data_IF_526230992354
#
_entry.id   IF_526230992354
#
_cell.length_a   1.000
_cell.length_b   1.000
_cell.length_c   1.000
_cell.angle_alpha   90.00
_cell.angle_beta   90.00
_cell.angle_gamma   90.00
#
_symmetry.space_group_name_H-M   'P 1'
#
loop_
_entity.id
_entity.type
_entity.pdbx_description
1 polymer ?
#
# COMPACT_ATOMS: atom_id res chain seq x y z
N UNK A 1 7.21 29.13 -8.38
CA UNK A 1 7.36 27.81 -8.43
C UNK A 1 7.04 27.60 -7.40
N UNK A 2 6.52 26.87 -6.87
CA UNK A 2 5.96 26.47 -5.25
C UNK A 2 6.62 25.15 -4.96
N UNK A 3 7.76 25.38 -4.46
CA UNK A 3 8.85 24.30 -4.00
C UNK A 3 7.47 23.59 -2.63
N UNK A 4 6.86 22.78 -3.10
CA UNK A 4 5.94 22.10 -1.58
C UNK A 4 7.20 21.14 -0.68
N UNK A 5 7.73 22.18 0.01
CA UNK A 5 8.48 21.75 1.12
C UNK A 5 7.55 20.89 2.25
N UNK A 6 7.67 19.25 1.79
CA UNK A 6 7.00 18.54 3.06
C UNK A 6 7.87 18.73 3.82
N UNK A 7 6.80 19.57 4.97
CA UNK A 7 7.55 19.72 6.93
C UNK A 7 7.48 18.72 7.73
N UNK A 8 8.47 17.94 7.34
CA UNK A 8 8.60 16.16 7.57
C UNK A 8 9.81 16.62 8.67
N UNK A 9 9.21 16.77 10.11
CA UNK A 9 9.51 17.28 11.16
C UNK A 9 10.91 16.20 11.54
N UNK A 10 11.94 15.52 10.62
CA UNK A 10 12.26 14.74 10.74
C UNK A 10 14.12 15.79 10.52
N UNK A 11 14.64 16.05 11.91
CA UNK A 11 15.92 16.29 11.91
C UNK A 11 16.94 15.70 10.83
N UNK A 12 17.80 16.00 10.52
CA UNK A 12 18.15 15.60 9.09
C UNK A 12 19.07 14.63 9.38
N UNK A 13 19.15 13.71 7.98
CA UNK A 13 19.13 11.97 8.50
C UNK A 13 18.06 11.25 9.14
N UNK A 14 17.56 10.48 7.77
CA UNK A 14 17.02 9.24 8.37
C UNK A 14 17.54 8.76 9.99
N UNK A 15 16.69 8.23 10.32
CA UNK A 15 16.53 6.94 11.92
C UNK A 15 17.37 6.06 10.73
N UNK A 16 18.10 5.15 10.55
CA UNK A 16 18.60 3.63 10.45
C UNK A 16 17.06 3.10 10.28
N UNK A 17 16.64 2.58 11.46
CA UNK A 17 15.16 2.40 11.40
C UNK A 17 13.83 2.92 10.28
N UNK A 18 13.98 4.00 10.02
CA UNK A 18 12.86 4.31 9.30
C UNK A 18 13.58 4.33 8.06
N UNK A 19 14.76 3.90 7.30
CA UNK A 19 15.29 3.48 5.87
C UNK A 19 14.92 1.90 6.06
N UNK A 20 15.02 1.01 7.11
CA UNK A 20 14.52 -0.25 7.12
C UNK A 20 13.25 -0.48 6.98
N UNK A 21 12.50 0.37 7.66
CA UNK A 21 10.71 0.12 7.29
C UNK A 21 10.57 0.63 5.83
N UNK A 22 11.09 1.76 5.60
CA UNK A 22 10.80 1.53 3.74
C UNK A 22 11.22 0.73 3.19
N UNK A 23 12.81 0.03 3.39
CA UNK A 23 12.77 -1.23 2.65
C UNK A 23 11.48 -2.83 2.88
N UNK A 24 11.42 -2.67 3.95
CA UNK A 24 10.17 -3.35 4.64
C UNK A 24 8.79 -3.60 3.88
N UNK A 25 8.40 -2.18 3.62
CA UNK A 25 6.92 -1.37 2.90
C UNK A 25 7.74 -1.73 1.80
N UNK A 26 8.63 -1.39 0.64
CA UNK A 26 8.78 -1.62 -0.60
C UNK A 26 8.82 -3.41 -1.16
N UNK A 27 9.22 -4.03 -0.26
CA UNK A 27 9.23 -5.63 -0.42
C UNK A 27 7.47 -6.12 0.02
N UNK A 28 6.47 -5.62 0.71
CA UNK A 28 5.03 -5.63 0.81
C UNK A 28 4.42 -5.31 -0.21
N UNK A 29 4.76 -3.77 -1.20
CA UNK A 29 4.40 -3.44 -1.90
C UNK A 29 4.57 -4.15 -3.61
N UNK A 30 6.20 -4.54 -3.64
CA UNK A 30 6.37 -5.64 -4.55
C UNK A 30 5.56 -7.38 -4.37
N UNK A 31 5.84 -7.62 -3.28
CA UNK A 31 4.29 -8.95 -3.11
C UNK A 31 3.07 -8.45 -3.43
N UNK A 32 2.35 -7.83 -3.41
CA UNK A 32 1.12 -7.17 -3.51
C UNK A 32 1.16 -6.93 -5.35
N UNK A 33 2.20 -6.48 -6.11
CA UNK A 33 2.32 -6.54 -7.09
C UNK A 33 2.38 -7.44 -7.50
N UNK A 34 2.96 -9.10 -7.54
CA UNK A 34 2.78 -9.83 -8.02
C UNK A 34 1.77 -10.70 -7.81
N UNK A 35 1.07 -10.75 -6.13
CA UNK A 35 -0.34 -10.90 -6.58
C UNK A 35 -1.04 -10.56 -7.04
N UNK A 36 -1.13 -9.50 -7.65
CA UNK A 36 -2.39 -8.77 -8.75
C UNK A 36 -1.98 -9.50 -10.11
N UNK A 37 -0.53 -10.09 -10.52
CA UNK A 37 -0.21 -10.82 -11.23
C UNK A 37 -1.45 -12.25 -11.38
N UNK A 38 -1.43 -12.50 -10.30
CA UNK A 38 -2.34 -13.92 -10.01
C UNK A 38 -3.48 -13.77 -9.34
N UNK A 39 -4.02 -12.69 -9.50
CA UNK A 39 -4.99 -11.98 -9.07
C UNK A 39 -6.48 -13.16 -8.31
N UNK A 40 -7.13 -13.53 -9.02
CA UNK A 40 -7.91 -14.53 -8.90
C UNK A 40 -7.41 -15.32 -7.87
N UNK A 41 -6.46 -15.98 -7.72
CA UNK A 41 -6.18 -16.87 -7.01
C UNK A 41 -5.69 -16.36 -5.60
N UNK A 42 -5.13 -15.03 -5.87
CA UNK A 42 -4.92 -14.43 -4.39
C UNK A 42 -5.84 -13.55 -3.70
N UNK A 43 -6.88 -13.73 -4.59
CA UNK A 43 -8.13 -12.96 -4.29
C UNK A 43 -8.76 -13.86 -3.06
N UNK A 44 -8.86 -15.03 -3.90
CA UNK A 44 -9.77 -16.12 -3.16
C UNK A 44 -8.99 -17.06 -2.13
N UNK A 45 -7.83 -16.65 -1.92
CA UNK A 45 -7.07 -17.46 -0.47
C UNK A 45 -6.60 -16.19 -0.03
N UNK A 46 -7.08 -15.30 0.45
CA UNK A 46 -6.89 -14.31 1.10
C UNK A 46 -5.79 -13.42 1.40
N UNK A 47 -4.77 -14.23 0.39
CA UNK A 47 -3.11 -13.44 0.69
C UNK A 47 -3.14 -11.95 -0.02
N UNK A 48 -4.04 -11.30 -1.13
CA UNK A 48 -4.10 -10.04 -1.40
C UNK A 48 -4.30 -9.40 -0.14
N UNK A 49 -5.73 -9.75 1.00
CA UNK A 49 -6.22 -8.87 1.17
C UNK A 49 -5.30 -8.69 2.81
N UNK A 50 -4.95 -9.98 3.35
CA UNK A 50 -3.54 -9.64 4.05
C UNK A 50 -2.46 -9.04 3.89
N UNK A 51 -1.98 -9.25 2.60
CA UNK A 51 -0.86 -7.70 2.23
C UNK A 51 -1.06 -6.92 2.24
N UNK A 52 -2.48 -6.20 1.77
CA UNK A 52 -3.04 -4.81 1.96
C UNK A 52 -3.26 -4.54 3.60
N UNK A 53 -3.30 -5.35 4.26
CA UNK A 53 -3.89 -5.22 5.88
C UNK A 53 -2.23 -4.83 6.50
N UNK A 54 -1.26 -5.88 6.21
CA UNK A 54 0.29 -5.19 6.41
C UNK A 54 0.37 -4.14 5.90
N UNK A 55 0.27 -4.15 5.01
CA UNK A 55 0.57 -2.66 3.85
C UNK A 55 0.49 -1.16 4.76
N UNK A 56 -0.80 -1.22 5.13
CA UNK A 56 -1.77 -0.62 6.12
C UNK A 56 -0.62 0.17 7.67
N UNK A 57 -0.87 -1.61 8.54
CA UNK A 57 0.15 -1.33 9.31
C UNK A 57 1.64 -0.79 8.97
N UNK A 58 2.11 -1.15 8.37
CA UNK A 58 3.76 -0.85 8.05
C UNK A 58 3.44 0.90 7.39
N UNK A 59 2.49 1.20 6.93
CA UNK A 59 2.40 3.18 6.66
C UNK A 59 1.61 3.62 8.38
N UNK A 60 1.23 2.96 8.90
CA UNK A 60 1.04 3.48 10.28
C UNK A 60 2.01 3.73 11.33
N UNK A 61 2.93 2.61 11.28
CA UNK A 61 4.16 2.32 11.35
C UNK A 61 5.20 3.75 11.38
N UNK A 62 5.46 4.23 10.04
CA UNK A 62 6.10 4.90 9.59
C UNK A 62 5.82 6.44 10.08
N UNK A 63 4.20 6.78 10.05
CA UNK A 63 3.18 7.75 10.05
C UNK A 63 3.76 8.37 12.09
N UNK A 64 3.53 6.99 12.81
CA UNK A 64 3.95 7.38 14.59
C UNK A 64 5.90 8.14 14.46
N UNK A 65 6.48 7.27 13.45
CA UNK A 65 7.74 8.12 13.20
C UNK A 65 8.23 9.35 12.69
N UNK A 66 6.50 10.22 12.37
CA UNK A 66 6.42 11.91 11.79
C UNK A 66 6.74 11.82 10.39
N UNK A 67 6.14 10.54 9.38
CA UNK A 67 6.14 10.85 8.39
C UNK A 67 4.45 10.93 7.92
N UNK A 68 4.26 12.47 8.45
CA UNK A 68 2.56 12.92 8.14
C UNK A 68 1.88 12.09 7.22
N UNK A 69 2.21 12.06 5.56
CA UNK A 69 1.09 11.65 4.89
C UNK A 69 1.26 9.65 4.88
N UNK A 70 1.96 9.46 5.78
CA UNK A 70 1.74 8.20 5.95
C UNK A 70 0.59 7.74 6.05
N UNK A 71 -0.25 8.21 7.15
CA UNK A 71 -1.21 8.00 7.63
C UNK A 71 -2.55 8.12 6.66
N UNK A 72 -2.41 9.14 5.76
CA UNK A 72 -3.53 9.06 4.18
C UNK A 72 -3.34 7.99 3.32
N UNK A 73 -2.13 7.44 3.10
CA UNK A 73 -1.72 5.88 2.87
C UNK A 73 -2.55 4.87 3.64
N UNK A 74 -1.64 4.55 4.46
CA UNK A 74 -2.64 3.73 5.25
C UNK A 74 -3.77 3.72 5.31
N UNK A 75 -4.32 4.84 5.54
CA UNK A 75 -5.93 5.09 5.51
C UNK A 75 -6.08 4.44 4.25
N UNK A 76 -5.86 4.16 3.03
CA UNK A 76 -6.08 4.10 1.18
C UNK A 76 -5.87 2.34 1.67
N UNK A 77 -4.48 1.77 2.03
CA UNK A 77 -4.42 0.91 2.08
C UNK A 77 -5.64 -0.36 2.58
N UNK A 78 -6.15 0.40 4.02
CA UNK A 78 -7.56 -0.39 4.58
C UNK A 78 -8.68 -0.42 3.86
N UNK A 79 -8.75 0.74 3.43
CA UNK A 79 -9.89 0.29 1.78
C UNK A 79 -9.45 -0.32 1.06
N UNK A 80 -8.54 -0.24 0.21
CA UNK A 80 -8.52 -1.35 0.08
C UNK A 80 -8.29 -2.59 0.22
N UNK A 81 -7.86 -3.07 1.22
CA UNK A 81 -8.07 -4.53 1.57
C UNK A 81 -9.68 -4.83 2.08
N UNK A 82 -10.31 -4.04 2.63
CA UNK A 82 -12.02 -3.73 2.92
C UNK A 82 -12.46 -4.02 1.43
N UNK A 83 -11.97 -3.35 0.53
CA UNK A 83 -12.64 -3.45 -1.09
C UNK A 83 -12.59 -5.24 -1.46
N UNK A 84 -11.00 -5.40 -1.74
CA UNK A 84 -10.95 -6.99 -2.50
C UNK A 84 -11.88 -7.57 -1.60
N UNK A 85 -11.94 -7.86 0.02
CA UNK A 85 -12.70 -8.87 0.58
C UNK A 85 -14.01 -8.13 0.48
N UNK A 86 -14.92 -7.40 0.06
CA UNK A 86 -15.72 -7.04 -0.08
C UNK A 86 -16.20 -7.68 -1.38
N UNK A 87 -15.51 -7.43 -2.41
CA UNK A 87 -15.74 -8.36 -3.44
C UNK A 87 -15.40 -9.44 -3.82
N UNK A 88 -14.44 -10.10 -3.10
CA UNK A 88 -14.43 -11.52 -2.70
C UNK A 88 -15.67 -12.22 -2.25
N UNK A 89 -16.09 -12.02 -1.28
CA UNK A 89 -17.12 -12.25 -0.70
C UNK A 89 -18.01 -12.58 -1.49
N UNK A 90 -18.56 -10.93 -2.30
CA UNK A 90 -19.53 -10.74 -3.29
C UNK A 90 -19.68 -12.01 -4.33
N UNK A 91 -18.39 -12.24 -4.38
CA UNK A 91 -17.97 -13.05 -6.14
C UNK A 91 -18.33 -14.44 -5.44
N UNK A 92 -17.50 -14.86 -4.42
CA UNK A 92 -18.73 -16.31 -3.70
C UNK A 92 -19.50 -16.53 -3.51
N UNK A 93 -20.86 -15.57 -3.27
CA UNK A 93 -21.63 -15.45 -2.89
C UNK A 93 -22.77 -15.66 -4.52
N UNK A 94 -22.33 -15.14 -5.37
CA UNK A 94 -23.14 -14.96 -6.98
C UNK A 94 -22.48 -15.87 -7.85
N UNK A 95 -21.30 -16.69 -6.93
CA UNK A 95 -19.88 -17.22 -8.75
C UNK A 95 -20.20 -16.35 -9.40
N UNK A 96 -19.79 -15.40 -9.55
CA UNK A 96 -19.38 -14.28 -10.72
C UNK A 96 -17.99 -13.80 -10.57
N UNK A 97 -17.41 -13.19 -11.38
CA UNK A 97 -15.96 -13.39 -11.54
C UNK A 97 -16.12 -11.35 -12.62
N UNK A 98 -17.27 -10.80 -12.22
CA UNK A 98 -18.23 -9.81 -13.17
C UNK A 98 -17.21 -8.78 -12.51
N UNK A 99 -16.24 -7.81 -13.39
CA UNK A 99 -15.53 -6.80 -12.69
C UNK A 99 -14.26 -7.20 -12.58
N UNK A 100 -13.92 -8.50 -12.49
CA UNK A 100 -12.66 -8.72 -11.66
C UNK A 100 -11.05 -8.07 -12.16
N UNK A 101 -11.20 -7.48 -13.43
CA UNK A 101 -10.31 -6.86 -14.08
C UNK A 101 -10.60 -5.56 -13.23
N UNK A 102 -11.53 -4.83 -13.79
CA UNK A 102 -11.55 -3.51 -12.99
C UNK A 102 -10.99 -3.51 -11.08
N UNK A 103 -11.45 -4.82 -10.66
CA UNK A 103 -11.28 -4.01 -9.16
C UNK A 103 -9.51 -4.80 -9.34
N UNK A 104 -8.73 -5.16 -10.22
CA UNK A 104 -7.47 -5.60 -9.86
C UNK A 104 -6.82 -4.15 -10.74
N UNK A 105 -7.39 -3.59 -11.46
CA UNK A 105 -6.49 -2.09 -12.16
C UNK A 105 -6.74 -1.18 -11.36
N UNK A 106 -7.97 -0.74 -10.43
CA UNK A 106 -8.53 0.03 -9.22
C UNK A 106 -7.23 -0.36 -8.05
N UNK A 107 -6.98 -1.23 -7.52
CA UNK A 107 -6.24 -2.12 -7.15
C UNK A 107 -4.67 -1.36 -7.53
N UNK A 108 -4.17 -2.08 -8.51
CA UNK A 108 -3.33 -1.46 -9.24
C UNK A 108 -2.30 -0.20 -8.92
N UNK A 109 -3.63 0.47 -9.74
CA UNK A 109 -3.34 1.64 -9.51
C UNK A 109 -3.04 2.71 -8.61
N UNK A 110 -3.78 2.20 -7.08
CA UNK A 110 -3.29 2.97 -6.02
C UNK A 110 -2.14 2.73 -4.95
N UNK A 111 -1.73 1.08 -6.02
CA UNK A 111 -0.45 0.12 -5.14
C UNK A 111 0.62 0.94 -5.83
N UNK A 112 0.10 1.60 -7.20
CA UNK A 112 1.40 2.25 -7.46
C UNK A 112 1.58 3.86 -7.25
N UNK A 113 0.58 4.67 -7.14
CA UNK A 113 0.69 5.54 -5.76
C UNK A 113 1.58 5.75 -4.97
N UNK A 114 0.67 4.15 -4.11
CA UNK A 114 1.97 4.58 -2.73
C UNK A 114 3.58 4.26 -2.77
N UNK A 115 3.47 3.09 -3.54
CA UNK A 115 5.16 2.95 -3.99
C UNK A 115 5.74 4.28 -4.57
N UNK A 116 5.03 5.00 -5.38
CA UNK A 116 5.45 6.53 -6.14
C UNK A 116 6.15 7.31 -4.54
N UNK A 117 5.12 7.25 -3.58
CA UNK A 117 5.27 8.10 -2.46
C UNK A 117 6.10 7.71 -1.47
N UNK A 118 6.27 6.21 -1.32
CA UNK A 118 7.76 5.57 -0.56
C UNK A 118 8.87 6.23 -1.44
N UNK A 119 9.17 5.60 -2.58
CA UNK A 119 10.59 6.11 -3.46
C UNK A 119 10.84 7.50 -3.84
N UNK A 120 9.71 8.39 -3.11
CA UNK A 120 10.40 9.91 -3.18
C UNK A 120 10.57 9.69 -2.15
N UNK A 121 9.98 9.11 -0.95
CA UNK A 121 10.77 9.78 0.78
C UNK A 121 12.18 8.75 0.80
N UNK A 122 12.09 8.07 0.35
CA UNK A 122 13.63 7.17 0.06
C UNK A 122 14.54 7.85 -0.34
N UNK A 123 14.34 8.44 -1.98
CA UNK A 123 15.06 9.69 -2.38
C UNK A 123 15.36 10.89 -1.41
N UNK A 124 14.80 11.29 -0.61
CA UNK A 124 13.99 12.74 -0.10
C UNK A 124 15.56 12.24 1.00
N UNK A 125 15.08 10.86 1.85
CA UNK A 125 16.62 10.57 2.79
C UNK A 125 17.70 10.57 2.64
N UNK A 126 18.15 10.28 1.16
CA UNK A 126 19.45 10.56 0.92
C UNK A 126 20.05 11.05 0.40
#
# INVERSE_FOLDING_TARGET
MREGRWYLGLPGKASPELDRRLETILGTLNKISEQLLYFEQNLFNGALEASLEKLASQLEEIWRMGVEPAYSYAEKARLLARYVKAYRVRAEEFHTLRGLSSVRDDVLSHISDIKAFINGLRAYLR
#
